data_IF_301157793954
#
_entry.id   IF_301157793954
#
_cell.length_a   1.000
_cell.length_b   1.000
_cell.length_c   1.000
_cell.angle_alpha   90.00
_cell.angle_beta   90.00
_cell.angle_gamma   90.00
#
_symmetry.space_group_name_H-M   'P 1'
#
loop_
_entity.id
_entity.type
_entity.pdbx_description
1 polymer ?
#
# COMPACT_ATOMS: atom_id res chain seq x y z
N UNK A 1 4.17 26.03 16.14
CA UNK A 1 3.95 25.11 14.79
C UNK A 1 2.45 25.77 14.73
N UNK A 2 2.94 26.30 12.96
CA UNK A 2 1.52 26.96 12.57
C UNK A 2 1.38 25.88 11.62
N UNK A 3 0.37 25.13 12.17
CA UNK A 3 -0.76 24.05 10.86
C UNK A 3 -1.50 24.90 10.08
N UNK A 4 -1.20 24.90 8.85
CA UNK A 4 -2.15 25.99 7.72
C UNK A 4 -3.62 25.48 7.94
N UNK A 5 -4.91 25.38 7.67
CA UNK A 5 -5.93 25.44 8.02
C UNK A 5 -6.37 24.16 7.33
N UNK A 6 -5.86 23.90 6.08
CA UNK A 6 -6.10 22.95 5.23
C UNK A 6 -5.08 21.67 5.22
N UNK A 7 -4.12 21.44 5.95
CA UNK A 7 -3.95 20.30 7.24
C UNK A 7 -4.59 20.01 8.33
N UNK A 8 -5.60 21.19 8.94
CA UNK A 8 -6.84 20.43 10.00
C UNK A 8 -7.45 19.54 9.49
N UNK A 9 -7.84 20.31 8.59
CA UNK A 9 -8.99 19.33 7.28
C UNK A 9 -8.43 17.72 6.91
N UNK A 10 -7.46 18.42 5.98
CA UNK A 10 -6.54 16.93 5.45
C UNK A 10 -6.27 15.69 6.51
N UNK A 11 -5.86 15.83 7.81
CA UNK A 11 -5.17 15.13 8.39
C UNK A 11 -6.32 13.88 8.59
N UNK A 12 -7.45 14.63 9.58
CA UNK A 12 -8.47 13.40 9.93
C UNK A 12 -8.98 12.57 8.77
N UNK A 13 -9.12 13.15 7.66
CA UNK A 13 -9.64 12.91 6.42
C UNK A 13 -8.70 11.73 5.72
N UNK A 14 -7.52 12.35 5.95
CA UNK A 14 -6.59 10.96 5.04
C UNK A 14 -6.57 9.79 6.44
N UNK A 15 -6.46 10.21 7.92
CA UNK A 15 -6.50 9.31 8.48
C UNK A 15 -7.76 8.06 8.86
N UNK A 16 -8.89 8.78 8.80
CA UNK A 16 -9.89 7.98 8.31
C UNK A 16 -10.27 6.94 7.09
N UNK A 17 -9.96 7.55 6.07
CA UNK A 17 -9.58 6.96 4.58
C UNK A 17 -8.64 5.77 4.44
N UNK A 18 -7.27 5.79 5.57
CA UNK A 18 -6.46 4.64 5.68
C UNK A 18 -6.96 3.54 6.54
N UNK A 19 -7.88 4.25 7.77
CA UNK A 19 -8.62 3.14 8.56
C UNK A 19 -9.64 2.25 7.56
N UNK A 20 -10.00 2.87 6.70
CA UNK A 20 -11.06 2.52 5.69
C UNK A 20 -10.77 1.63 5.06
N UNK A 21 -9.31 1.82 4.33
CA UNK A 21 -8.49 1.14 3.45
C UNK A 21 -8.63 -0.13 3.79
N UNK A 22 -7.70 -0.26 5.03
CA UNK A 22 -7.11 -1.82 5.72
C UNK A 22 -8.03 -2.18 6.44
N UNK A 23 -9.91 -1.62 6.80
CA UNK A 23 -11.04 -2.46 7.11
C UNK A 23 -11.42 -2.73 5.75
N UNK A 24 -11.06 -2.48 4.74
CA UNK A 24 -11.45 -3.33 3.50
C UNK A 24 -10.77 -4.26 2.95
N UNK A 25 -10.03 -4.01 2.95
CA UNK A 25 -8.56 -5.23 2.75
C UNK A 25 -8.14 -6.29 3.73
N UNK A 26 -9.11 -5.91 5.18
CA UNK A 26 -9.07 -7.17 5.79
C UNK A 26 -10.50 -8.30 5.49
N UNK A 27 -11.08 -7.78 5.06
CA UNK A 27 -13.02 -8.24 4.60
C UNK A 27 -13.01 -8.77 3.46
N UNK A 28 -12.23 -7.98 2.65
CA UNK A 28 -12.80 -8.16 1.22
C UNK A 28 -11.65 -9.73 0.66
N UNK A 29 -10.28 -9.83 1.46
CA UNK A 29 -9.29 -10.04 0.86
C UNK A 29 -9.33 -12.20 1.46
N UNK A 30 -8.84 -12.72 0.57
CA UNK A 30 -8.40 -14.09 1.26
C UNK A 30 -7.56 -14.13 1.80
N UNK A 31 -6.37 -13.38 1.37
CA UNK A 31 -5.45 -12.57 2.51
C UNK A 31 -5.55 -11.40 2.65
N UNK A 32 -5.90 -11.50 4.70
CA UNK A 32 -5.85 -10.33 5.29
C UNK A 32 -4.77 -9.50 5.39
N UNK A 33 -4.73 -8.13 4.58
CA UNK A 33 -3.30 -7.66 4.18
C UNK A 33 -3.73 -6.24 4.81
N UNK A 34 -2.77 -5.70 5.35
CA UNK A 34 -2.92 -4.20 5.91
C UNK A 34 -1.91 -3.35 5.80
N UNK A 35 -2.02 -2.64 5.01
CA UNK A 35 -1.22 -1.06 4.14
C UNK A 35 -0.10 -0.66 5.38
N UNK A 36 -0.86 -0.59 6.37
CA UNK A 36 0.04 0.35 7.49
C UNK A 36 1.10 -0.36 8.49
N UNK A 37 1.14 -2.32 8.05
CA UNK A 37 1.83 -2.69 9.02
C UNK A 37 2.81 -3.00 8.08
N UNK A 38 3.67 -1.94 7.42
CA UNK A 38 4.77 -2.16 6.72
C UNK A 38 6.01 -3.33 7.22
N UNK A 39 6.12 -2.70 8.70
CA UNK A 39 7.49 -3.56 9.30
C UNK A 39 7.34 -4.92 9.85
N UNK A 40 6.02 -5.57 9.16
CA UNK A 40 5.42 -6.75 9.54
C UNK A 40 5.91 -7.22 7.71
N UNK A 41 5.81 -6.33 6.95
CA UNK A 41 6.04 -6.68 5.34
C UNK A 41 7.33 -7.16 5.13
N UNK A 42 8.16 -6.43 6.15
CA UNK A 42 9.72 -6.59 5.56
C UNK A 42 10.34 -7.43 6.88
N UNK A 43 9.69 -8.02 7.37
CA UNK A 43 10.18 -9.36 8.19
C UNK A 43 9.41 -10.52 8.09
N UNK A 44 8.57 -10.56 7.29
CA UNK A 44 7.85 -11.58 6.68
C UNK A 44 8.99 -12.17 4.88
N UNK A 45 9.06 -10.97 4.68
CA UNK A 45 9.51 -10.69 3.27
C UNK A 45 11.05 -11.34 3.51
N UNK A 46 11.32 -10.73 4.26
CA UNK A 46 13.03 -11.27 5.40
C UNK A 46 13.06 -12.70 5.47
N UNK A 47 11.55 -13.22 6.04
CA UNK A 47 12.04 -14.53 6.27
C UNK A 47 11.81 -15.61 5.08
N UNK A 48 11.07 -14.92 4.41
CA UNK A 48 10.46 -15.94 3.18
C UNK A 48 11.62 -16.07 1.93
N UNK A 49 12.50 -14.94 2.09
CA UNK A 49 13.76 -15.21 1.30
C UNK A 49 14.96 -15.73 2.06
N UNK A 50 15.03 -15.64 3.45
CA UNK A 50 16.11 -16.32 3.71
C UNK A 50 15.55 -18.13 3.47
N UNK A 51 14.49 -18.09 4.05
CA UNK A 51 14.19 -19.66 3.69
C UNK A 51 14.41 -20.00 2.43
N UNK A 52 14.07 -19.61 1.57
CA UNK A 52 14.18 -19.98 0.12
C UNK A 52 15.69 -19.69 -0.39
N UNK A 53 17.03 -18.69 0.20
CA UNK A 53 17.83 -18.64 0.21
C UNK A 53 18.58 -20.45 0.87
N UNK A 54 18.00 -20.37 1.96
CA UNK A 54 18.76 -21.57 2.63
C UNK A 54 18.49 -23.31 1.73
N UNK A 55 17.78 -23.32 0.50
CA UNK A 55 17.08 -24.35 0.02
C UNK A 55 17.64 -23.89 -1.08
N UNK A 56 18.79 -23.12 -1.64
CA UNK A 56 19.55 -23.28 -2.91
C UNK A 56 19.14 -22.24 -3.64
N UNK A 57 18.29 -21.86 -3.54
CA UNK A 57 17.01 -20.40 -4.33
C UNK A 57 16.97 -21.14 -5.71
N UNK A 58 16.74 -22.84 -6.16
CA UNK A 58 16.54 -23.46 -7.20
C UNK A 58 15.16 -23.58 -7.30
N UNK A 59 14.29 -22.79 -6.48
CA UNK A 59 12.64 -23.40 -6.63
C UNK A 59 12.13 -21.63 -6.87
N UNK A 60 11.12 -21.61 -7.14
CA UNK A 60 10.59 -20.55 -7.40
C UNK A 60 10.34 -19.53 -5.70
N UNK A 61 10.95 -17.97 -5.36
CA UNK A 61 10.07 -17.43 -4.40
C UNK A 61 8.75 -17.88 -4.14
N UNK A 62 8.66 -17.83 -3.09
CA UNK A 62 7.07 -18.23 -2.34
C UNK A 62 6.15 -16.92 -3.02
N UNK A 63 5.03 -17.34 -3.68
CA UNK A 63 4.11 -15.83 -4.11
C UNK A 63 3.77 -15.15 -2.66
N UNK A 64 3.46 -15.41 -1.84
CA UNK A 64 3.44 -14.60 -0.73
C UNK A 64 4.80 -13.61 0.02
N UNK A 65 5.87 -14.26 -0.04
CA UNK A 65 6.99 -13.37 -0.34
C UNK A 65 7.40 -12.87 -1.15
N UNK A 66 6.56 -12.62 -2.76
CA UNK A 66 6.70 -11.89 -3.70
C UNK A 66 5.47 -10.55 -3.60
N UNK A 67 4.76 -11.04 -2.89
CA UNK A 67 3.32 -10.36 -2.36
C UNK A 67 3.86 -9.10 -1.53
N UNK A 68 4.73 -9.30 -0.57
CA UNK A 68 4.94 -8.50 0.64
C UNK A 68 6.18 -7.83 -0.23
N UNK A 69 7.23 -8.85 -0.91
CA UNK A 69 8.32 -7.46 -1.70
C UNK A 69 7.82 -6.62 -2.46
N UNK A 70 7.03 -6.91 -3.02
CA UNK A 70 6.24 -6.01 -4.20
C UNK A 70 5.65 -4.84 -3.52
N UNK A 71 4.96 -4.96 -2.15
CA UNK A 71 4.03 -3.93 -1.49
C UNK A 71 5.15 -3.30 -1.08
N UNK A 72 6.15 -3.55 -0.50
CA UNK A 72 7.47 -3.03 0.23
C UNK A 72 8.03 -1.97 -0.85
N UNK A 73 8.30 -2.29 -2.33
CA UNK A 73 8.51 -1.65 -3.33
C UNK A 73 7.52 -0.42 -3.69
N UNK A 74 5.95 -0.91 -3.70
CA UNK A 74 5.33 0.02 -3.45
C UNK A 74 5.27 1.10 -2.95
N UNK A 75 5.08 0.76 -1.47
CA UNK A 75 5.32 1.61 -0.36
C UNK A 75 6.08 2.99 -0.78
N UNK A 76 7.61 2.15 -1.17
CA UNK A 76 8.56 3.13 -0.91
C UNK A 76 8.71 4.17 -2.27
N UNK A 77 7.87 3.37 -3.46
CA UNK A 77 7.66 4.77 -4.59
C UNK A 77 6.80 5.47 -4.18
N UNK A 78 6.00 4.97 -3.47
CA UNK A 78 4.74 6.10 -3.13
C UNK A 78 4.98 7.02 -2.18
N UNK A 79 6.14 6.94 -1.58
CA UNK A 79 6.59 7.35 -0.31
C UNK A 79 7.58 9.08 -1.36
N UNK A 80 8.18 8.49 -2.41
CA UNK A 80 9.51 9.13 -2.94
C UNK A 80 8.24 10.28 -3.72
N UNK A 81 7.38 9.52 -4.13
CA UNK A 81 6.56 10.86 -4.94
C UNK A 81 5.55 11.11 -4.88
N UNK A 82 5.10 10.86 -3.35
CA UNK A 82 4.64 11.55 -2.16
C UNK A 82 5.39 13.32 -1.98
N UNK A 83 6.69 12.86 -1.72
CA UNK A 83 7.73 13.92 -1.37
C UNK A 83 7.65 14.84 -2.60
N UNK A 84 8.18 14.21 -3.72
CA UNK A 84 7.90 15.09 -4.68
C UNK A 84 7.14 16.08 -5.43
N UNK A 85 5.87 15.15 -5.07
CA UNK A 85 4.16 16.46 -5.96
C UNK A 85 4.20 16.84 -4.31
N UNK A 86 4.24 16.66 -2.88
CA UNK A 86 4.40 17.54 -2.00
C UNK A 86 5.41 19.01 -2.57
N UNK A 87 6.26 18.82 -2.91
CA UNK A 87 7.30 20.37 -3.01
C UNK A 87 6.59 21.17 -4.12
N UNK A 88 6.05 20.70 -4.89
CA UNK A 88 4.91 21.27 -6.56
C UNK A 88 3.45 21.71 -5.64
N UNK A 89 2.70 20.85 -5.14
CA UNK A 89 1.60 21.03 -4.72
C UNK A 89 0.79 20.99 -3.12
N UNK A 90 2.15 21.10 -2.42
CA UNK A 90 1.41 21.23 -1.31
C UNK A 90 0.69 20.05 -0.57
N UNK A 91 -0.36 20.25 -0.02
CA UNK A 91 -1.64 19.39 0.71
C UNK A 91 -2.20 18.75 -0.59
N UNK A 92 -2.09 19.33 -1.66
CA UNK A 92 -3.13 18.70 -2.55
C UNK A 92 -2.43 17.87 -3.40
N UNK A 93 -1.54 17.76 -3.33
CA UNK A 93 -0.91 15.97 -3.88
C UNK A 93 -1.51 14.98 -3.35
N UNK A 94 -2.22 15.36 -2.19
CA UNK A 94 -2.93 14.04 -1.59
C UNK A 94 -4.91 13.33 -2.59
N UNK A 95 -4.51 14.32 -3.49
CA UNK A 95 -5.67 14.39 -4.62
C UNK A 95 -5.33 13.67 -5.84
N UNK A 96 -4.04 13.26 -5.92
CA UNK A 96 -3.64 11.53 -6.59
C UNK A 96 -3.98 10.37 -5.95
N UNK A 97 -3.40 10.18 -5.05
CA UNK A 97 -3.84 8.60 -4.20
C UNK A 97 -5.69 8.87 -4.15
N UNK A 98 -6.26 9.92 -3.44
CA UNK A 98 -7.34 9.89 -3.55
C UNK A 98 -8.14 9.14 -5.48
N UNK A 99 -8.11 10.21 -6.31
CA UNK A 99 -8.45 9.70 -7.99
C UNK A 99 -8.24 8.16 -8.17
N UNK A 100 -6.64 8.18 -7.67
CA UNK A 100 -6.43 6.43 -8.27
C UNK A 100 -7.76 5.41 -7.03
N UNK A 101 -7.78 6.24 -6.12
CA UNK A 101 -8.81 5.26 -5.43
C UNK A 101 -9.94 4.97 -5.67
N UNK A 102 -10.61 6.30 -6.22
CA UNK A 102 -11.94 6.17 -6.94
C UNK A 102 -12.16 5.55 -8.34
N UNK A 103 -10.93 5.44 -8.77
CA UNK A 103 -11.06 4.56 -10.41
C UNK A 103 -10.97 2.96 -9.96
N UNK A 104 -10.58 2.75 -8.94
CA UNK A 104 -10.97 1.69 -8.58
C UNK A 104 -12.12 1.09 -7.88
N UNK A 105 -12.53 2.13 -7.12
CA UNK A 105 -14.02 1.84 -6.88
C UNK A 105 -15.16 2.02 -7.89
N UNK A 106 -14.98 2.90 -8.83
CA UNK A 106 -15.81 2.74 -9.90
C UNK A 106 -15.68 1.29 -10.99
N UNK A 107 -14.88 0.57 -10.57
CA UNK A 107 -14.39 -0.45 -11.64
C UNK A 107 -13.74 0.21 -13.19
N UNK A 108 -13.05 1.09 -13.09
CA UNK A 108 -12.41 1.64 -14.16
C UNK A 108 -11.11 1.01 -14.63
N UNK A 109 -10.70 0.22 -13.28
CA UNK A 109 -9.46 -0.39 -13.37
C UNK A 109 -9.88 -2.04 -13.51
N UNK A 110 -9.85 -2.38 -14.68
CA UNK A 110 -9.89 -3.93 -14.73
C UNK A 110 -8.98 -4.82 -13.81
N UNK A 111 -9.44 -5.04 -12.79
CA UNK A 111 -9.06 -5.90 -11.86
C UNK A 111 -9.16 -7.79 -12.46
N UNK A 112 -7.34 -8.37 -12.22
CA UNK A 112 -7.69 -9.58 -13.17
C UNK A 112 -8.44 -10.28 -12.37
N UNK A 113 -9.13 -10.99 -12.78
CA UNK A 113 -10.42 -12.29 -12.12
C UNK A 113 -9.81 -13.21 -11.58
N UNK A 114 -8.72 -13.52 -11.07
CA UNK A 114 -7.66 -14.32 -10.44
C UNK A 114 -8.15 -14.78 -8.77
N UNK A 115 -8.56 -13.26 -8.48
CA UNK A 115 -8.17 -13.08 -6.66
C UNK A 115 -9.59 -13.35 -6.25
N UNK A 116 -11.02 -13.70 -6.76
CA UNK A 116 -12.11 -14.45 -5.86
C UNK A 116 -11.98 -16.01 -6.40
N UNK A 117 -11.22 -16.74 -5.58
CA UNK A 117 -11.97 -18.24 -4.83
C UNK A 117 -11.83 -17.88 -3.48
#
# INVERSE_FOLDING_TARGET
FNVSRNALVALPLLSFSQGLQNAVTRQCGSLPVCTTHMTGYLTDAGFGLGLWARRGGRDPVPLKTKFFLVSIGAFVIGGIVAKLLRDRFGIMSGLLPAAVMATVAFGLLPLPKHAVK
#
